data_IF_514959401482
#
_entry.id   IF_514959401482
#
_cell.length_a   1.000
_cell.length_b   1.000
_cell.length_c   1.000
_cell.angle_alpha   90.00
_cell.angle_beta   90.00
_cell.angle_gamma   90.00
#
_symmetry.space_group_name_H-M   'P 1'
#
loop_
_entity.id
_entity.type
_entity.pdbx_description
1 polymer ?
#
# COMPACT_ATOMS: atom_id res chain seq x y z
N UNK A 1 -16.90 41.94 3.80
CA UNK A 1 -15.93 41.30 4.68
C UNK A 1 -16.13 39.72 4.69
N UNK A 2 -16.36 38.89 4.58
CA UNK A 2 -16.27 37.62 4.63
C UNK A 2 -15.59 37.34 3.49
N UNK A 3 -15.66 37.70 2.67
CA UNK A 3 -14.74 37.21 1.32
C UNK A 3 -12.84 37.51 1.95
N UNK A 4 -13.44 39.04 1.95
CA UNK A 4 -11.61 39.29 2.45
C UNK A 4 -10.97 38.64 3.65
N UNK A 5 -11.73 37.98 4.58
CA UNK A 5 -11.26 37.16 5.53
C UNK A 5 -10.73 35.54 5.44
N UNK A 6 -11.61 35.29 4.15
CA UNK A 6 -11.58 33.69 3.48
C UNK A 6 -10.40 33.98 3.01
N UNK A 7 -9.91 34.83 1.58
CA UNK A 7 -8.78 35.45 1.13
C UNK A 7 -7.50 35.77 2.32
N UNK A 8 -7.52 36.20 3.16
CA UNK A 8 -6.49 36.39 4.39
C UNK A 8 -6.13 35.06 4.67
N UNK A 9 -6.80 34.00 5.06
CA UNK A 9 -7.08 33.06 5.72
C UNK A 9 -6.49 31.77 4.53
N UNK A 10 -6.29 32.13 3.27
CA UNK A 10 -6.18 31.11 2.49
C UNK A 10 -4.78 31.66 2.21
N UNK A 11 -4.36 32.84 1.81
CA UNK A 11 -3.11 33.45 2.00
C UNK A 11 -2.03 33.20 3.06
N UNK A 12 -2.36 33.55 4.27
CA UNK A 12 -1.88 33.03 5.60
C UNK A 12 -1.50 31.71 5.41
N UNK A 13 -2.26 30.61 5.08
CA UNK A 13 -1.93 29.32 5.16
C UNK A 13 -0.86 28.93 4.33
N UNK A 14 -1.53 29.34 2.93
CA UNK A 14 -0.20 28.97 1.69
C UNK A 14 1.04 29.15 2.25
N UNK A 15 1.28 30.51 2.83
CA UNK A 15 2.41 30.91 3.00
C UNK A 15 3.08 30.55 4.16
N UNK A 16 2.32 29.82 5.07
CA UNK A 16 2.81 29.72 5.88
C UNK A 16 2.94 28.36 6.34
N UNK A 17 2.92 27.63 4.84
CA UNK A 17 2.68 26.09 5.11
C UNK A 17 3.91 25.66 4.64
N UNK A 18 4.60 25.31 5.89
CA UNK A 18 6.08 24.28 5.40
C UNK A 18 6.07 23.20 5.65
N UNK A 19 6.71 22.65 4.77
CA UNK A 19 7.24 21.07 4.12
C UNK A 19 7.26 20.13 5.13
N UNK A 20 6.87 18.93 6.22
CA UNK A 20 7.33 18.43 7.11
C UNK A 20 8.30 17.09 6.34
N UNK A 21 7.96 17.46 4.96
CA UNK A 21 8.74 16.20 4.22
C UNK A 21 10.58 16.35 4.72
N UNK A 22 10.79 15.15 5.20
CA UNK A 22 12.16 14.91 5.35
C UNK A 22 13.06 14.95 4.54
N UNK A 23 14.43 15.72 4.01
CA UNK A 23 15.12 15.95 3.49
C UNK A 23 16.35 14.31 3.66
N UNK A 24 15.96 13.90 2.84
CA UNK A 24 17.02 12.08 3.09
C UNK A 24 18.01 12.13 1.80
N UNK A 25 19.40 11.86 2.37
CA UNK A 25 19.99 11.52 1.62
C UNK A 25 20.01 10.47 0.44
N UNK A 26 19.88 10.70 -0.78
CA UNK A 26 19.44 9.69 -2.16
C UNK A 26 20.39 8.46 -1.50
N UNK A 27 19.61 7.17 -1.66
CA UNK A 27 20.25 5.71 -1.31
C UNK A 27 20.60 5.22 -2.75
N UNK A 28 21.38 4.33 -2.61
CA UNK A 28 21.29 3.64 -4.36
C UNK A 28 20.17 2.91 -4.43
N UNK A 29 19.27 2.43 -5.32
CA UNK A 29 17.90 1.48 -5.50
C UNK A 29 18.31 -0.06 -5.13
N UNK A 30 17.68 -0.21 -4.53
CA UNK A 30 17.77 -1.52 -4.26
C UNK A 30 17.41 -2.54 -5.45
N UNK A 31 18.07 -3.29 -6.34
CA UNK A 31 17.64 -4.27 -7.48
C UNK A 31 16.61 -4.98 -6.94
N UNK A 32 15.18 -4.68 -7.59
CA UNK A 32 13.96 -6.03 -7.90
C UNK A 32 14.45 -6.93 -8.04
N UNK A 33 14.16 -8.45 -7.19
CA UNK A 33 14.77 -9.39 -8.20
C UNK A 33 13.49 -9.81 -8.73
N UNK A 34 13.34 -10.47 -9.61
CA UNK A 34 12.39 -11.22 -10.52
C UNK A 34 11.35 -12.00 -9.73
N UNK A 35 11.34 -12.74 -8.28
CA UNK A 35 10.70 -13.08 -7.13
C UNK A 35 9.83 -12.48 -6.66
N UNK A 36 10.41 -11.14 -6.84
CA UNK A 36 9.55 -10.17 -6.04
C UNK A 36 8.74 -9.58 -7.40
N UNK A 37 8.65 -9.37 -8.43
CA UNK A 37 8.01 -9.06 -9.34
C UNK A 37 6.79 -10.70 -9.32
N UNK A 38 6.88 -11.32 -9.75
CA UNK A 38 6.16 -12.75 -9.66
C UNK A 38 5.11 -12.75 -8.48
N UNK A 39 5.84 -12.53 -7.52
CA UNK A 39 4.61 -12.35 -6.10
C UNK A 39 4.21 -11.08 -6.17
N UNK A 40 4.54 -10.13 -6.67
CA UNK A 40 2.99 -8.78 -6.79
C UNK A 40 2.31 -8.83 -7.92
N UNK A 41 2.69 -9.25 -8.91
CA UNK A 41 1.72 -10.06 -9.98
C UNK A 41 0.82 -11.29 -10.22
N UNK A 42 1.24 -11.93 -8.64
CA UNK A 42 0.10 -13.04 -8.24
C UNK A 42 -0.55 -12.19 -7.06
N UNK A 43 -0.23 -11.23 -6.54
CA UNK A 43 -0.77 -10.34 -5.69
C UNK A 43 -2.32 -9.40 -5.79
N UNK A 44 -1.86 -9.22 -7.23
CA UNK A 44 -2.71 -8.45 -8.07
C UNK A 44 -4.09 -9.48 -8.31
N UNK A 45 -3.72 -10.56 -8.48
CA UNK A 45 -4.92 -11.23 -8.70
C UNK A 45 -5.68 -11.46 -7.48
N UNK A 46 -5.82 -10.99 -6.47
CA UNK A 46 -6.65 -10.51 -5.46
C UNK A 46 -7.30 -9.41 -5.93
N UNK A 47 -8.49 -9.20 -6.08
CA UNK A 47 -9.10 -7.70 -6.18
C UNK A 47 -9.94 -7.50 -4.45
N UNK A 48 -9.13 -7.03 -3.90
CA UNK A 48 -9.21 -6.58 -2.50
C UNK A 48 -10.08 -5.64 -2.32
N UNK A 49 -11.28 -5.81 -3.10
CA UNK A 49 -11.99 -4.63 -3.28
C UNK A 49 -12.79 -4.37 -1.23
N UNK A 50 -13.03 -3.60 -0.91
CA UNK A 50 -13.62 -3.27 0.07
C UNK A 50 -14.45 -1.95 -0.08
N UNK A 51 -16.06 -2.06 -0.13
CA UNK A 51 -16.62 -0.89 -0.03
C UNK A 51 -17.49 -1.16 1.06
N UNK A 52 -18.04 0.20 1.60
CA UNK A 52 -18.71 0.37 2.86
C UNK A 52 -19.89 -0.71 3.52
N UNK A 53 -19.90 -1.13 2.58
CA UNK A 53 -21.31 -2.12 2.73
C UNK A 53 -20.89 -3.56 2.52
N UNK A 54 -20.04 -3.83 1.46
CA UNK A 54 -19.46 -5.15 1.15
C UNK A 54 -17.84 -5.54 1.21
N UNK A 55 -17.40 -6.13 1.92
CA UNK A 55 -16.15 -6.73 1.61
C UNK A 55 -15.68 -7.84 1.31
N UNK A 56 -15.09 -8.40 -0.02
CA UNK A 56 -15.00 -9.51 -0.69
C UNK A 56 -14.11 -10.47 0.35
N UNK A 57 -14.37 -11.12 1.62
CA UNK A 57 -13.38 -11.52 2.28
C UNK A 57 -12.53 -12.68 1.78
N UNK A 58 -12.86 -13.53 0.48
CA UNK A 58 -12.00 -14.47 -0.42
C UNK A 58 -10.90 -13.91 -0.99
N UNK A 59 -11.10 -12.51 -1.22
CA UNK A 59 -10.17 -11.79 -1.88
C UNK A 59 -8.51 -11.89 -0.51
N UNK A 60 -9.24 -11.28 0.30
CA UNK A 60 -8.34 -10.86 1.31
C UNK A 60 -7.73 -12.20 1.49
N UNK A 61 -8.42 -13.08 2.10
CA UNK A 61 -7.69 -14.89 2.94
C UNK A 61 -6.57 -15.23 1.05
N UNK A 62 -7.30 -15.28 0.16
CA UNK A 62 -5.88 -15.53 -1.09
C UNK A 62 -5.33 -14.78 -0.71
N UNK A 63 -5.19 -13.44 -0.78
CA UNK A 63 -4.15 -13.07 -0.35
C UNK A 63 -3.25 -13.17 0.49
N UNK A 64 -4.07 -13.38 1.77
CA UNK A 64 -3.36 -13.15 2.93
C UNK A 64 -2.30 -14.76 3.04
N UNK A 65 -2.84 -15.83 2.49
CA UNK A 65 -2.20 -17.32 2.19
C UNK A 65 -1.12 -16.76 1.34
N UNK A 66 -1.39 -16.32 0.19
CA UNK A 66 -0.41 -16.29 -0.95
C UNK A 66 0.87 -15.24 -0.08
N UNK A 67 1.08 -14.21 1.19
CA UNK A 67 1.61 -13.33 1.78
C UNK A 67 2.75 -14.47 2.74
N UNK A 68 2.10 -15.14 3.33
CA UNK A 68 2.19 -16.70 4.36
C UNK A 68 3.43 -17.45 3.99
N UNK A 69 2.72 -17.65 2.45
CA UNK A 69 3.50 -18.69 1.73
C UNK A 69 4.91 -17.90 1.11
N UNK A 70 5.05 -16.72 0.62
CA UNK A 70 6.00 -15.70 -0.32
C UNK A 70 7.11 -15.46 0.92
N UNK A 71 6.90 -15.15 2.14
CA UNK A 71 7.41 -14.45 3.24
C UNK A 71 7.59 -15.25 4.37
N UNK A 72 7.67 -16.93 4.80
CA UNK A 72 8.00 -17.66 5.35
C UNK A 72 8.68 -16.78 6.58
N UNK A 73 10.15 -16.18 6.39
CA UNK A 73 10.67 -15.47 7.19
C UNK A 73 10.54 -14.51 8.19
N UNK A 74 9.38 -13.89 7.47
CA UNK A 74 8.64 -12.37 8.20
C UNK A 74 7.78 -13.00 9.38
N UNK A 75 7.06 -13.95 9.33
CA UNK A 75 6.16 -15.02 9.66
C UNK A 75 6.46 -15.42 10.77
N UNK A 76 8.10 -16.12 11.13
CA UNK A 76 8.96 -16.85 11.63
C UNK A 76 9.72 -15.84 12.59
N UNK A 77 10.04 -14.92 12.08
CA UNK A 77 10.80 -13.64 12.85
C UNK A 77 10.38 -12.63 13.74
N UNK A 78 8.79 -12.56 13.15
CA UNK A 78 8.47 -11.08 13.53
C UNK A 78 6.98 -11.62 14.52
N UNK A 79 6.78 -10.73 15.57
CA UNK A 79 5.42 -10.60 16.30
C UNK A 79 4.53 -10.54 15.57
N UNK A 80 3.07 -11.24 15.11
CA UNK A 80 2.21 -10.97 14.32
C UNK A 80 1.02 -10.78 15.19
N UNK A 81 0.80 -9.10 15.41
CA UNK A 81 -0.74 -9.24 15.66
C UNK A 81 -1.83 -8.76 14.76
N UNK A 82 -3.31 -9.71 14.75
CA UNK A 82 -4.32 -9.63 14.06
C UNK A 82 -5.22 -8.67 14.55
N UNK A 83 -5.28 -7.64 14.36
CA UNK A 83 -6.31 -6.15 14.24
C UNK A 83 -7.57 -6.94 13.61
N UNK A 84 -8.80 -7.25 13.83
CA UNK A 84 -10.38 -7.34 13.67
C UNK A 84 -10.45 -8.34 12.99
N UNK A 85 -9.58 -8.79 11.57
CA UNK A 85 -9.80 -9.90 10.96
C UNK A 85 -8.36 -9.93 9.75
N UNK A 86 -8.24 -9.02 9.27
CA UNK A 86 -7.28 -9.18 7.96
C UNK A 86 -6.10 -7.84 8.24
N UNK A 87 -6.76 -6.85 9.04
CA UNK A 87 -5.51 -6.15 9.34
C UNK A 87 -4.16 -7.21 10.18
N UNK A 88 -3.01 -6.77 9.67
CA UNK A 88 -1.67 -7.42 10.34
C UNK A 88 -0.89 -6.43 11.19
N UNK A 89 -0.63 -6.75 11.75
CA UNK A 89 0.42 -5.84 12.86
C UNK A 89 1.69 -6.89 12.79
N UNK A 90 3.09 -6.50 12.07
CA UNK A 90 4.02 -6.87 12.24
C UNK A 90 4.89 -6.13 13.22
N UNK A 91 5.22 -6.86 14.55
CA UNK A 91 6.65 -6.35 15.63
C UNK A 91 7.73 -6.87 15.37
N UNK A 92 8.40 -6.00 14.87
CA UNK A 92 10.07 -6.21 14.94
C UNK A 92 10.68 -5.15 15.97
N UNK A 93 11.09 -5.97 16.71
CA UNK A 93 11.76 -5.94 17.93
C UNK A 93 13.64 -5.54 17.54
N UNK A 94 13.88 -4.04 17.53
CA UNK A 94 14.85 -3.42 17.45
C UNK A 94 16.09 -4.07 18.02
N UNK A 95 17.25 -4.04 17.91
CA UNK A 95 18.42 -4.36 18.97
C UNK A 95 18.69 -3.79 19.91
N UNK A 96 18.38 -2.02 19.54
CA UNK A 96 18.52 -1.13 20.52
C UNK A 96 16.96 -0.66 21.30
N UNK A 97 16.04 -0.84 22.30
CA UNK A 97 14.66 -0.91 22.80
C UNK A 97 14.96 0.87 22.98
N UNK A 98 16.04 1.45 23.03
CA UNK A 98 15.91 2.93 23.38
C UNK A 98 15.79 4.22 22.40
N UNK A 99 15.51 3.27 21.01
CA UNK A 99 15.57 4.62 19.43
C UNK A 99 13.73 4.40 19.88
N UNK A 100 13.30 5.68 19.15
CA UNK A 100 12.26 5.65 19.04
C UNK A 100 12.15 4.73 17.63
N UNK A 101 10.59 3.87 17.54
CA UNK A 101 10.21 2.64 16.74
C UNK A 101 10.05 3.38 15.17
N UNK A 102 10.38 2.69 14.01
CA UNK A 102 9.57 3.43 13.03
C UNK A 102 8.34 2.53 12.54
N UNK A 103 6.98 3.28 12.25
CA UNK A 103 6.10 2.66 11.50
C UNK A 103 6.06 2.56 9.69
N UNK A 104 6.18 1.98 9.18
CA UNK A 104 5.65 1.06 7.86
C UNK A 104 4.40 1.15 7.96
N UNK A 105 3.81 1.45 7.33
CA UNK A 105 2.00 1.49 6.68
C UNK A 105 1.72 1.54 5.34
N UNK A 106 0.80 0.45 4.97
CA UNK A 106 0.66 0.45 3.98
C UNK A 106 -0.41 -0.09 4.05
N UNK A 107 -1.39 -0.22 2.81
CA UNK A 107 -3.51 -0.50 2.77
C UNK A 107 -3.14 -2.08 2.01
N UNK A 108 -3.91 -2.80 1.87
CA UNK A 108 -4.06 -4.41 0.63
C UNK A 108 -5.27 -3.47 0.23
N UNK A 109 -5.93 -3.23 0.48
CA UNK A 109 -7.66 -2.87 -0.27
C UNK A 109 -7.33 -1.98 -1.65
N UNK A 110 -8.08 -2.48 -2.87
CA UNK A 110 -7.91 -1.86 -3.94
C UNK A 110 -9.26 -1.15 -4.16
N UNK A 111 -9.11 0.30 -4.77
CA UNK A 111 -10.57 0.41 -5.50
C UNK A 111 -11.36 -0.56 -7.06
N UNK A 112 -12.22 -0.50 -6.70
CA UNK A 112 -13.56 -0.87 -7.81
C UNK A 112 -12.63 -0.66 -9.24
N UNK A 113 -12.80 -1.54 -10.19
CA UNK A 113 -12.80 -1.00 -11.69
C UNK A 113 -14.24 -0.40 -12.18
N UNK A 114 -14.44 0.67 -12.11
CA UNK A 114 -15.31 1.64 -12.38
C UNK A 114 -16.58 1.65 -14.11
N UNK A 115 -17.14 1.16 -14.28
CA UNK A 115 -17.40 0.08 -15.33
C UNK A 115 -17.37 1.04 -16.31
N UNK A 116 -17.46 2.42 -16.13
CA UNK A 116 -17.33 3.42 -17.54
C UNK A 116 -15.90 3.07 -18.04
N UNK A 117 -15.10 2.98 -17.16
CA UNK A 117 -13.86 2.92 -17.54
C UNK A 117 -13.14 1.55 -18.15
N UNK A 118 -13.88 0.15 -17.95
CA UNK A 118 -13.57 -1.13 -18.40
C UNK A 118 -12.91 -1.00 -19.75
N UNK A 119 -13.32 0.24 -21.00
CA UNK A 119 -13.14 -0.28 -22.41
C UNK A 119 -11.94 0.41 -22.15
N UNK A 120 -11.06 1.33 -21.48
CA UNK A 120 -9.78 1.52 -21.42
C UNK A 120 -8.81 0.91 -20.79
N UNK A 121 -8.88 -0.25 -20.26
CA UNK A 121 -7.76 -0.70 -20.00
C UNK A 121 -7.10 -2.05 -20.98
N UNK A 122 -6.06 -1.44 -21.82
CA UNK A 122 -5.32 -2.06 -22.42
C UNK A 122 -5.17 -3.77 -21.91
N UNK A 123 -5.04 -3.86 -21.05
CA UNK A 123 -4.36 -5.26 -19.74
C UNK A 123 -5.53 -5.59 -18.91
N UNK A 124 -6.51 -6.68 -17.83
CA UNK A 124 -7.06 -6.79 -17.62
C UNK A 124 -6.25 -6.46 -16.27
N UNK A 125 -7.22 -5.81 -15.47
CA UNK A 125 -7.27 -4.89 -13.92
C UNK A 125 -6.63 -5.57 -12.79
N UNK A 126 -6.72 -7.13 -13.29
CA UNK A 126 -6.03 -7.94 -12.23
C UNK A 126 -5.48 -8.92 -12.66
N UNK A 127 -4.75 -8.62 -13.93
CA UNK A 127 -4.36 -9.83 -14.57
C UNK A 127 -2.74 -10.19 -13.92
N UNK A 128 -2.08 -9.34 -13.26
CA UNK A 128 -1.10 -8.95 -13.30
C UNK A 128 0.63 -9.39 -14.18
N UNK A 129 0.07 -8.95 -15.28
CA UNK A 129 0.45 -9.56 -16.27
C UNK A 129 1.83 -8.31 -16.54
N UNK A 130 3.16 -9.11 -16.80
CA UNK A 130 4.41 -7.92 -17.43
C UNK A 130 4.32 -8.26 -18.71
N UNK A 131 4.47 -6.79 -18.94
CA UNK A 131 4.64 -6.68 -20.93
C UNK A 131 5.25 -5.20 -20.72
N UNK A 132 5.74 -4.84 -21.93
CA UNK A 132 6.77 -4.18 -22.30
C UNK A 132 7.18 -3.63 -20.96
N UNK A 133 8.07 -4.09 -20.22
CA UNK A 133 8.85 -3.28 -19.09
C UNK A 133 8.10 -3.13 -17.51
N UNK A 134 6.41 -3.37 -17.86
CA UNK A 134 5.70 -2.77 -16.91
C UNK A 134 4.99 -4.14 -16.56
N UNK A 135 4.50 -3.88 -15.18
CA UNK A 135 3.41 -5.07 -14.58
C UNK A 135 1.98 -3.95 -14.39
N UNK A 136 1.06 -4.96 -15.11
CA UNK A 136 -0.54 -4.36 -14.92
C UNK A 136 -1.33 -5.22 -14.09
N UNK A 137 -2.07 -3.95 -14.00
CA UNK A 137 -3.40 -4.09 -12.63
C UNK A 137 -3.30 -4.00 -11.50
#
# INVERSE_FOLDING_TARGET
MGLLVFLGVLAWNTLTLSSRQLVVTPVEPVAVDGKALDRLAQAIRFPTVSLPDRVDTAAFQGLDSLLHGAFPLVDSLLELERVNRFSRLFIWRGKNPHLPPALFMAHADVVPVEENSRAAWTHPPFGGLRRDGYLYG
#
